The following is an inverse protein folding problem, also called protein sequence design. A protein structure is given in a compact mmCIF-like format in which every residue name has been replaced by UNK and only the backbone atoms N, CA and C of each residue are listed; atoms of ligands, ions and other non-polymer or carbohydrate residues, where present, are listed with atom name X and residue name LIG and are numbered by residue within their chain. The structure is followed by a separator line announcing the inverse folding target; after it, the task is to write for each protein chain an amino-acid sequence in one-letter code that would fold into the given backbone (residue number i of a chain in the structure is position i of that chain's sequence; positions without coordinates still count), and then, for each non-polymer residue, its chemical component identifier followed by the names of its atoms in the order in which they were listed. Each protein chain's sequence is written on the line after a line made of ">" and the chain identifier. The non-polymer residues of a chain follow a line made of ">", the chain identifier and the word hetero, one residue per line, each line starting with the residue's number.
data_IF_762710464066
#
_entry.id   IF_762710464066
#
_cell.length_a   1.000
_cell.length_b   1.000
_cell.length_c   1.000
_cell.angle_alpha   90.00
_cell.angle_beta   90.00
_cell.angle_gamma   90.00
#
_symmetry.space_group_name_H-M   'P 1'
#
loop_
_entity.id
_entity.type
_entity.pdbx_description
1 polymer ?
#
# COMPACT_ATOMS: atom_id res chain seq x y z
N UNK A 1 -2.09 24.49 -3.69
CA UNK A 1 -2.63 24.92 -2.07
C UNK A 1 -3.53 23.67 -1.63
N UNK A 2 -3.62 23.26 -0.35
CA UNK A 2 -4.44 22.81 0.70
C UNK A 2 -5.55 24.25 0.46
N UNK A 3 -7.13 24.02 0.62
CA UNK A 3 -7.82 25.10 0.61
C UNK A 3 -8.19 25.45 1.88
N UNK A 4 -7.81 26.57 2.38
CA UNK A 4 -7.95 27.27 3.84
C UNK A 4 -9.52 26.19 4.51
N UNK A 5 -8.64 25.27 5.46
CA UNK A 5 -9.35 24.26 6.43
C UNK A 5 -9.27 23.07 5.83
N UNK A 6 -8.25 22.78 5.48
CA UNK A 6 -8.03 21.07 5.04
C UNK A 6 -6.79 20.78 6.02
N UNK A 7 -6.85 19.26 6.54
CA UNK A 7 -6.24 18.85 7.35
C UNK A 7 -4.58 18.71 6.96
N UNK A 8 -3.31 18.64 7.71
CA UNK A 8 -1.96 19.07 7.30
C UNK A 8 -1.95 17.34 7.34
N UNK A 9 -1.27 16.83 5.79
CA UNK A 9 -1.26 14.87 5.53
C UNK A 9 0.57 15.23 5.37
N UNK A 10 1.27 14.09 5.91
CA UNK A 10 1.88 13.63 5.88
C UNK A 10 2.38 12.10 5.24
N UNK A 11 3.19 11.70 4.03
CA UNK A 11 3.16 10.50 3.48
C UNK A 11 5.02 10.02 3.82
N UNK A 12 4.50 9.12 4.43
CA UNK A 12 5.56 8.26 4.90
C UNK A 12 5.93 6.92 4.28
N UNK A 13 6.73 6.17 3.71
CA UNK A 13 7.47 4.91 2.79
C UNK A 13 8.73 4.41 3.12
N UNK A 14 9.13 3.08 3.52
CA UNK A 14 10.02 2.83 3.44
C UNK A 14 10.82 1.95 2.29
N UNK A 15 12.06 2.12 1.41
CA UNK A 15 12.30 1.25 0.23
C UNK A 15 13.65 0.75 0.17
N UNK A 16 13.64 -0.81 -0.39
CA UNK A 16 15.19 -0.76 -0.54
C UNK A 16 14.95 -1.78 -2.00
N UNK A 17 15.70 -1.60 -2.66
CA UNK A 17 15.93 -1.79 -4.05
C UNK A 17 14.45 -1.83 -4.92
N UNK A 18 13.69 -0.44 -4.80
CA UNK A 18 12.28 -0.33 -4.92
C UNK A 18 12.53 0.99 -6.49
N UNK A 19 13.57 0.83 -6.47
CA UNK A 19 13.61 1.82 -7.82
C UNK A 19 12.71 2.26 -8.76
N UNK A 20 11.45 0.85 -9.35
CA UNK A 20 10.38 1.37 -9.88
C UNK A 20 9.27 1.55 -9.40
N UNK A 21 9.04 1.25 -8.17
CA UNK A 21 7.80 2.04 -7.75
C UNK A 21 8.17 3.33 -6.97
N UNK A 22 9.07 3.99 -6.60
CA UNK A 22 9.38 5.15 -6.27
C UNK A 22 9.15 6.30 -6.99
N UNK A 23 9.13 6.63 -8.10
CA UNK A 23 8.54 7.49 -9.36
C UNK A 23 7.38 7.75 -9.43
N UNK A 24 6.59 6.58 -9.35
CA UNK A 24 5.05 6.48 -9.38
C UNK A 24 4.31 7.03 -8.10
N UNK A 25 5.30 6.80 -6.77
CA UNK A 25 4.60 7.11 -5.42
C UNK A 25 4.84 8.48 -5.23
N UNK A 26 6.18 9.03 -5.67
CA UNK A 26 6.43 10.22 -5.21
C UNK A 26 5.21 11.23 -6.31
N UNK A 27 4.94 10.82 -7.41
CA UNK A 27 4.19 11.39 -7.94
C UNK A 27 2.54 11.50 -8.02
N UNK A 28 1.89 10.50 -7.55
CA UNK A 28 0.81 10.61 -6.61
C UNK A 28 0.87 11.13 -5.82
N UNK A 29 1.66 11.39 -4.93
CA UNK A 29 1.12 11.43 -3.27
C UNK A 29 2.22 12.96 -3.43
N UNK A 30 2.79 13.20 -4.30
CA UNK A 30 3.11 15.05 -4.21
C UNK A 30 1.86 15.51 -5.30
N UNK A 31 1.10 14.86 -6.44
CA UNK A 31 -0.19 15.86 -6.98
C UNK A 31 -0.96 15.74 -5.84
N UNK A 32 -0.93 14.82 -4.41
CA UNK A 32 -2.17 14.96 -3.58
C UNK A 32 -2.14 15.86 -2.41
N UNK A 33 -0.50 15.98 -2.06
CA UNK A 33 -0.37 17.00 -0.83
C UNK A 33 1.04 17.59 -1.22
N UNK A 34 1.39 17.69 -2.07
CA UNK A 34 2.76 18.67 -2.07
C UNK A 34 3.92 17.96 -1.59
N UNK A 35 4.97 17.88 -2.53
CA UNK A 35 6.25 16.98 -2.17
C UNK A 35 7.01 16.90 -1.53
N UNK A 36 7.01 18.09 -0.95
CA UNK A 36 7.72 18.85 0.67
C UNK A 36 6.76 17.73 1.79
N UNK A 37 5.99 17.39 1.87
CA UNK A 37 5.18 16.59 3.04
C UNK A 37 5.25 14.77 2.49
N UNK A 38 6.44 14.49 1.60
CA UNK A 38 6.71 13.24 1.58
C UNK A 38 8.10 12.99 2.40
N UNK A 39 7.89 11.45 2.79
CA UNK A 39 9.27 11.00 3.76
C UNK A 39 9.38 9.52 2.93
N UNK A 40 10.59 9.73 2.63
CA UNK A 40 10.89 8.19 2.13
C UNK A 40 12.35 7.85 2.83
N UNK A 41 12.02 6.66 3.27
CA UNK A 41 13.24 5.98 4.04
C UNK A 41 13.67 5.38 3.03
N UNK A 42 15.19 5.32 2.78
CA UNK A 42 16.41 4.36 1.91
C UNK A 42 16.99 3.54 3.21
N UNK A 43 16.52 2.30 2.98
CA UNK A 43 17.31 1.38 4.08
C UNK A 43 18.65 0.83 3.25
N UNK A 44 19.73 1.61 3.03
CA UNK A 44 20.78 1.41 3.23
C UNK A 44 21.99 3.03 2.44
N UNK A 45 22.43 2.61 2.82
CA UNK A 45 23.57 4.10 2.46
C UNK A 45 24.35 3.71 0.88
N UNK A 46 23.99 2.48 0.44
CA UNK A 46 24.27 2.13 -1.38
C UNK A 46 23.24 2.14 -1.89
N UNK A 47 21.79 2.65 -1.50
CA UNK A 47 20.62 2.86 -2.24
C UNK A 47 20.99 4.29 -2.76
N UNK A 48 20.42 4.38 -4.45
CA UNK A 48 20.72 5.48 -5.04
C UNK A 48 19.57 6.79 -4.91
N UNK A 49 19.75 7.59 -4.61
CA UNK A 49 19.09 8.78 -4.75
C UNK A 49 17.99 8.78 -6.06
N UNK A 50 16.56 8.90 -5.62
CA UNK A 50 16.04 8.75 -6.75
C UNK A 50 15.64 10.54 -7.13
N UNK A 51 15.55 10.25 -8.98
CA UNK A 51 14.83 11.61 -9.44
C UNK A 51 14.07 12.05 -8.45
N UNK A 52 14.92 13.93 -8.42
CA UNK A 52 13.29 14.92 -7.85
C UNK A 52 13.35 14.70 -6.23
N UNK A 53 14.79 13.61 -5.67
CA UNK A 53 14.60 13.50 -4.28
C UNK A 53 14.98 14.98 -3.51
N UNK A 54 15.22 16.00 -4.16
CA UNK A 54 15.52 17.18 -3.76
C UNK A 54 13.84 17.60 -3.44
N UNK A 55 12.94 17.51 -3.74
CA UNK A 55 11.07 18.13 -3.56
C UNK A 55 10.86 17.10 -2.47
N UNK A 56 11.63 16.27 -2.00
CA UNK A 56 10.93 15.39 -0.98
C UNK A 56 11.99 15.24 0.41
N UNK A 57 11.58 14.69 1.35
CA UNK A 57 11.96 14.48 2.68
C UNK A 57 12.94 12.70 2.36
N UNK A 58 14.07 13.14 2.27
CA UNK A 58 15.05 11.36 1.58
C UNK A 58 15.42 11.16 3.86
N UNK A 59 14.83 10.58 4.16
CA UNK A 59 16.28 9.74 5.50
C UNK A 59 17.07 8.88 4.65
N UNK A 60 18.29 8.62 4.76
CA UNK A 60 18.94 7.32 4.43
C UNK A 60 19.39 6.83 6.45
N UNK A 61 19.39 5.06 6.10
CA UNK A 61 19.95 4.61 7.39
C UNK A 61 21.01 3.61 6.62
N UNK A 62 21.45 2.59 7.61
CA UNK A 62 22.73 2.14 7.29
C UNK A 62 21.34 0.56 6.99
N UNK A 63 22.10 -0.18 6.11
CA UNK A 63 20.88 -1.46 5.68
C UNK A 63 21.28 -2.51 6.42
N UNK A 64 21.11 -2.98 7.70
CA UNK A 64 20.96 -4.32 8.42
C UNK A 64 20.07 -5.38 7.88
N UNK A 65 21.22 -6.32 7.73
CA UNK A 65 20.98 -7.72 7.31
C UNK A 65 20.31 -8.39 8.55
N UNK A 66 18.61 -9.05 8.10
CA UNK A 66 18.11 -9.25 9.01
C UNK A 66 16.95 -10.77 8.66
N UNK A 67 16.73 -11.71 9.24
CA UNK A 67 15.63 -12.50 8.57
C UNK A 67 14.33 -11.70 8.11
N UNK A 68 13.81 -12.25 7.36
CA UNK A 68 12.28 -11.19 6.62
C UNK A 68 11.33 -10.67 7.57
N UNK A 69 11.33 -11.80 8.95
CA UNK A 69 9.88 -11.68 9.90
C UNK A 69 10.98 -10.09 11.18
N UNK A 70 12.05 -10.32 11.08
CA UNK A 70 12.76 -9.40 11.56
C UNK A 70 12.99 -8.08 11.19
N UNK A 71 13.32 -8.09 9.82
CA UNK A 71 13.26 -7.09 8.85
C UNK A 71 12.05 -6.36 8.49
N UNK A 72 10.91 -7.26 8.80
CA UNK A 72 9.34 -6.68 8.36
C UNK A 72 9.02 -5.91 9.63
N UNK A 73 9.32 -6.76 10.85
CA UNK A 73 9.00 -5.79 12.31
C UNK A 73 9.83 -4.41 12.38
N UNK A 74 11.38 -4.60 12.15
CA UNK A 74 12.03 -3.71 12.47
C UNK A 74 11.56 -1.96 11.40
N UNK A 75 11.24 -2.29 9.97
CA UNK A 75 10.90 -1.48 9.49
C UNK A 75 9.24 -0.67 9.68
N UNK A 76 8.46 -1.74 10.81
CA UNK A 76 7.00 -1.33 10.44
C UNK A 76 7.91 -0.57 12.23
N UNK A 77 8.79 -0.37 13.20
CA UNK A 77 9.04 0.63 14.32
C UNK A 77 9.86 1.77 13.73
N UNK A 78 10.27 1.44 12.45
CA UNK A 78 11.52 2.72 12.43
C UNK A 78 10.20 3.80 11.78
N UNK A 79 9.47 3.13 10.72
CA UNK A 79 7.90 3.99 10.44
C UNK A 79 7.63 4.41 11.41
N UNK A 80 7.23 3.35 12.46
CA UNK A 80 6.04 3.90 13.23
C UNK A 80 6.69 5.34 14.54
N UNK A 81 7.81 5.17 14.60
CA UNK A 81 8.77 6.04 15.57
C UNK A 81 9.15 7.27 14.85
N UNK A 82 9.10 7.53 13.56
CA UNK A 82 9.78 8.75 12.64
C UNK A 82 7.99 9.36 12.56
N UNK A 83 7.07 8.29 12.11
CA UNK A 83 5.30 8.64 11.84
C UNK A 83 5.03 9.91 13.10
N UNK A 84 5.64 8.80 14.54
CA UNK A 84 4.91 9.93 15.43
C UNK A 84 6.03 11.20 15.86
N UNK A 85 7.11 11.58 15.51
CA UNK A 85 7.59 12.77 15.44
C UNK A 85 7.26 13.73 14.91
N UNK A 86 6.83 13.45 12.91
CA UNK A 86 5.83 14.05 12.45
C UNK A 86 4.65 14.64 13.28
N UNK A 87 4.05 13.84 13.71
CA UNK A 87 2.15 14.37 14.33
C UNK A 87 2.57 15.72 15.13
N UNK A 88 4.09 16.19 15.54
CA UNK A 88 4.17 17.51 15.56
C UNK A 88 4.15 18.61 14.38
N UNK A 89 3.86 18.24 13.31
CA UNK A 89 3.76 18.82 12.32
C UNK A 89 2.39 18.61 11.67
N UNK A 90 1.88 17.27 11.92
CA UNK A 90 0.78 16.86 11.01
C UNK A 90 -0.45 16.33 11.33
N UNK A 91 -1.69 16.68 10.77
CA UNK A 91 -2.71 16.30 12.01
C UNK A 91 -2.54 14.13 11.10
N UNK A 92 -2.49 14.28 10.26
CA UNK A 92 -2.49 13.00 9.66
C UNK A 92 -1.35 12.04 8.88
N UNK A 93 -0.92 11.10 9.33
CA UNK A 93 0.40 10.43 8.74
C UNK A 93 -0.45 9.29 8.17
N UNK A 94 0.30 9.24 6.52
CA UNK A 94 -0.34 7.73 5.80
C UNK A 94 0.98 7.42 5.65
N UNK A 95 1.10 5.51 6.23
CA UNK A 95 2.23 5.12 6.57
C UNK A 95 2.13 3.55 5.51
N UNK A 96 3.05 3.29 4.43
CA UNK A 96 2.70 1.88 3.78
C UNK A 96 3.45 1.55 3.30
N UNK A 97 3.83 0.75 2.60
CA UNK A 97 4.81 -0.45 1.80
C UNK A 97 5.04 0.52 0.05
N UNK A 98 6.16 0.92 0.05
CA UNK A 98 6.63 1.48 -1.37
C UNK A 98 5.44 1.51 -2.46
N UNK A 99 5.26 -0.12 -2.60
CA UNK A 99 4.39 -1.01 -3.86
C UNK A 99 2.77 -0.40 -3.12
N UNK A 100 2.41 0.00 -2.81
CA UNK A 100 0.95 0.26 -2.20
C UNK A 100 0.32 1.94 -2.31
N UNK A 101 -0.25 2.07 -2.97
CA UNK A 101 -0.92 3.27 -2.92
C UNK A 101 -2.40 3.18 -2.50
N UNK A 102 -2.55 4.26 -1.79
CA UNK A 102 -3.80 4.48 -1.18
C UNK A 102 -4.92 5.81 -2.00
N UNK A 103 -6.28 5.23 -2.25
CA UNK A 103 -7.18 5.93 -2.90
C UNK A 103 -8.13 5.94 -2.13
N UNK A 104 -8.62 7.43 -2.54
CA UNK A 104 -9.87 7.74 -2.48
C UNK A 104 -11.34 7.49 -3.52
N UNK A 105 -12.42 6.92 -3.53
CA UNK A 105 -13.27 6.11 -4.25
C UNK A 105 -13.89 7.66 -4.75
N UNK A 106 -13.13 7.83 -6.65
CA UNK A 106 -13.63 8.93 -7.03
C UNK A 106 -14.94 9.55 -7.75
N UNK A 107 -15.90 8.67 -7.21
CA UNK A 107 -17.46 8.40 -7.07
C UNK A 107 -17.48 9.67 -5.71
N UNK A 108 -16.55 9.87 -5.04
CA UNK A 108 -17.31 11.04 -3.83
C UNK A 108 -16.93 12.52 -4.79
N UNK A 109 -16.14 12.43 -5.95
CA UNK A 109 -15.45 13.26 -6.59
C UNK A 109 -15.02 14.56 -5.14
N UNK A 110 -14.24 13.77 -4.27
CA UNK A 110 -13.31 14.73 -3.67
C UNK A 110 -11.67 13.98 -4.03
N UNK A 111 -10.95 15.25 -3.17
CA UNK A 111 -9.29 13.99 -3.19
C UNK A 111 -9.25 13.82 -2.48
N UNK A 112 -8.09 13.02 -2.44
CA UNK A 112 -7.63 12.14 -1.03
C UNK A 112 -7.24 12.71 0.18
N UNK A 113 -7.09 14.08 -0.27
CA UNK A 113 -6.62 15.18 1.15
C UNK A 113 -8.02 15.83 1.86
N UNK A 114 -8.96 16.14 0.50
CA UNK A 114 -10.34 16.84 1.15
C UNK A 114 -10.90 15.23 2.13
N UNK A 115 -10.95 13.95 0.87
CA UNK A 115 -11.43 12.80 1.80
C UNK A 115 -11.39 12.56 3.22
N UNK A 116 -10.38 12.74 3.63
CA UNK A 116 -9.34 12.34 4.87
C UNK A 116 -9.36 13.73 5.57
N UNK A 117 -9.63 14.85 5.73
CA UNK A 117 -9.86 16.54 6.07
C UNK A 117 -11.14 16.18 7.06
N UNK A 118 -11.87 15.23 6.94
CA UNK A 118 -13.16 14.80 7.23
C UNK A 118 -13.52 14.56 8.50
N UNK A 119 -13.89 14.94 9.64
CA UNK A 119 -13.96 14.27 10.79
C UNK A 119 -13.47 12.66 11.16
N UNK A 120 -12.98 12.43 11.80
CA UNK A 120 -12.41 10.80 11.90
C UNK A 120 -11.99 10.75 13.47
N UNK A 121 -13.07 9.50 14.00
CA UNK A 121 -13.04 9.09 15.09
C UNK A 121 -12.03 8.57 15.24
N UNK A 122 -11.37 7.26 14.78
CA UNK A 122 -10.38 6.49 14.79
C UNK A 122 -9.43 6.82 14.56
N UNK A 123 -8.59 6.75 15.64
CA UNK A 123 -7.17 6.40 15.69
C UNK A 123 -5.80 5.76 13.99
N UNK A 124 -7.00 5.02 14.21
CA UNK A 124 -6.24 4.88 11.99
C UNK A 124 -7.89 4.25 11.54
N UNK A 125 -7.42 4.27 10.07
CA UNK A 125 -8.46 3.71 8.68
C UNK A 125 -7.74 2.74 8.33
N UNK A 126 -8.69 1.83 7.99
CA UNK A 126 -7.88 0.58 7.11
C UNK A 126 -8.84 0.95 5.88
N UNK A 127 -8.16 1.16 4.53
CA UNK A 127 -8.23 0.81 2.94
C UNK A 127 -8.26 -0.82 2.42
N UNK A 128 -9.45 -0.78 2.09
CA UNK A 128 -9.93 -2.28 1.25
C UNK A 128 -8.45 -2.79 0.17
N UNK A 129 -7.71 -3.77 0.87
CA UNK A 129 -6.73 -4.15 -0.27
C UNK A 129 -7.00 -4.90 -1.44
N UNK A 130 -6.56 -4.28 -2.09
CA UNK A 130 -6.78 -4.99 -3.98
C UNK A 130 -5.14 -5.01 -4.25
N UNK A 131 -4.94 -6.64 -4.69
CA UNK A 131 -3.78 -6.89 -5.10
C UNK A 131 -3.98 -7.12 -6.51
N UNK A 132 -3.12 -5.63 -6.96
CA UNK A 132 -2.94 -5.72 -8.48
C UNK A 132 -2.10 -6.54 -9.45
N UNK A 133 -2.48 -7.63 -10.29
CA UNK A 133 -1.94 -8.37 -10.93
C UNK A 133 -2.11 -8.31 -12.70
N UNK A 134 -0.75 -8.51 -13.27
CA UNK A 134 -1.10 -8.91 -14.56
C UNK A 134 -2.02 -9.98 -14.93
N UNK A 135 -2.77 -9.77 -15.66
CA UNK A 135 -3.32 -10.90 -16.66
C UNK A 135 -2.78 -11.62 -17.42
N UNK A 136 -1.82 -12.33 -17.72
CA UNK A 136 -0.68 -12.67 -18.77
C UNK A 136 -1.16 -12.63 -20.25
N UNK A 137 -2.28 -13.08 -20.51
CA UNK A 137 -2.88 -13.41 -22.15
C UNK A 137 -3.87 -11.56 -22.00
N UNK A 138 -3.94 -11.16 -21.44
CA UNK A 138 -5.11 -9.82 -22.28
C UNK A 138 -4.30 -8.80 -21.70
N UNK A 139 -3.06 -8.40 -20.87
CA UNK A 139 -2.44 -7.48 -20.27
C UNK A 139 -0.98 -7.48 -21.14
N UNK A 140 -0.37 -6.44 -21.63
CA UNK A 140 1.36 -6.10 -22.45
C UNK A 140 2.14 -6.16 -20.65
N UNK A 141 3.08 -6.14 -21.13
CA UNK A 141 4.09 -5.64 -20.10
C UNK A 141 3.25 -4.28 -19.64
N UNK A 142 3.98 -3.66 -18.11
CA UNK A 142 3.68 -2.38 -18.17
C UNK A 142 4.89 -1.42 -18.27
N UNK A 143 3.95 -0.17 -18.50
CA UNK A 143 4.75 1.37 -19.10
C UNK A 143 4.88 2.18 -17.44
N UNK A 144 6.13 2.57 -16.51
CA UNK A 144 6.48 3.05 -15.74
C UNK A 144 5.83 4.31 -15.90
N UNK A 145 5.94 4.80 -17.13
CA UNK A 145 5.82 6.51 -17.22
C UNK A 145 4.16 6.45 -17.50
N UNK A 146 3.51 5.63 -17.64
CA UNK A 146 1.92 5.41 -17.53
C UNK A 146 0.88 4.56 -16.61
N UNK A 147 -0.25 5.41 -15.68
CA UNK A 147 -0.63 5.16 -14.71
C UNK A 147 -1.30 3.87 -14.86
N UNK A 148 -0.89 2.76 -13.89
CA UNK A 148 -0.74 1.90 -13.74
C UNK A 148 -2.32 0.79 -13.69
N UNK A 149 -3.15 1.72 -13.39
CA UNK A 149 -4.63 1.07 -13.34
C UNK A 149 -4.92 1.18 -14.83
N UNK A 150 -4.46 2.06 -15.75
CA UNK A 150 -5.21 2.67 -17.11
C UNK A 150 -4.51 1.04 -18.15
N UNK A 151 -3.59 0.45 -17.59
CA UNK A 151 -2.49 -0.97 -17.98
C UNK A 151 -3.26 -2.38 -17.43
N UNK A 152 -3.58 -2.32 -16.00
CA UNK A 152 -4.37 -3.27 -15.30
C UNK A 152 -5.76 -3.05 -15.12
N UNK A 153 -6.09 -4.30 -15.13
CA UNK A 153 -7.93 -4.10 -15.19
C UNK A 153 -8.35 -5.59 -13.66
N UNK A 154 -7.59 -5.97 -13.32
CA UNK A 154 -7.88 -7.17 -12.49
C UNK A 154 -6.83 -6.99 -11.16
N UNK A 155 -7.93 -7.12 -9.93
CA UNK A 155 -7.16 -7.41 -8.67
C UNK A 155 -7.97 -8.32 -7.97
N UNK A 156 -6.52 -9.19 -7.17
CA UNK A 156 -7.45 -10.08 -5.94
C UNK A 156 -7.94 -9.07 -4.55
N UNK A 157 -8.94 -9.34 -4.51
CA UNK A 157 -9.55 -8.34 -3.02
C UNK A 157 -8.93 -9.25 -2.01
N UNK A 158 -8.05 -8.86 -0.98
CA UNK A 158 -7.39 -9.11 0.16
C UNK A 158 -6.96 -8.80 1.03
N UNK A 159 -7.81 -9.44 2.17
CA UNK A 159 -7.57 -9.06 3.53
C UNK A 159 -6.06 -8.88 3.76
N UNK A 160 -5.18 -9.49 3.23
CA UNK A 160 -3.52 -9.34 3.67
C UNK A 160 -2.95 -7.74 3.25
N UNK A 161 -3.72 -6.99 2.61
CA UNK A 161 -3.49 -5.71 2.03
C UNK A 161 -4.34 -4.74 2.59
N UNK A 162 -5.62 -5.59 3.38
CA UNK A 162 -6.16 -4.38 3.73
C UNK A 162 -6.19 -4.47 5.14
N UNK A 163 -4.80 -2.54 5.26
CA UNK A 163 -4.42 -2.18 6.06
C UNK A 163 -4.63 -1.10 6.90
N UNK A 164 -4.30 -1.20 7.95
CA UNK A 164 -4.44 0.43 8.35
C UNK A 164 -3.75 1.55 8.25
N UNK A 165 -3.20 1.79 7.12
CA UNK A 165 -2.42 2.63 6.50
C UNK A 165 -2.78 4.37 6.86
N UNK A 166 -3.61 4.58 6.83
CA UNK A 166 -4.33 5.87 7.49
C UNK A 166 -3.87 6.63 9.36
N UNK A 167 -2.98 7.19 10.26
CA UNK A 167 -3.01 7.54 11.63
C UNK A 167 -3.61 9.04 11.37
N UNK A 168 -4.41 8.84 12.20
CA UNK A 168 -5.10 10.32 12.92
C UNK A 168 -4.44 10.76 13.95
N UNK A 169 -3.90 9.60 15.14
CA UNK A 169 -3.02 9.84 16.22
C UNK A 169 -2.22 9.15 16.20
N UNK A 170 -0.66 9.35 17.40
CA UNK A 170 0.25 8.42 17.01
C UNK A 170 0.18 7.04 17.67
N UNK A 171 0.74 5.96 16.50
CA UNK A 171 0.34 4.78 16.47
C UNK A 171 1.46 3.82 16.24
N UNK A 172 1.51 2.50 16.75
CA UNK A 172 2.74 1.87 16.81
C UNK A 172 2.05 0.47 15.77
N UNK A 173 2.41 0.69 14.20
CA UNK A 173 2.28 -0.53 13.40
C UNK A 173 2.94 -1.25 13.83
N UNK A 174 2.49 -2.58 13.60
CA UNK A 174 2.37 -3.95 13.49
C UNK A 174 3.40 -4.28 12.16
N UNK A 175 4.18 -5.29 12.10
CA UNK A 175 4.94 -6.36 11.13
C UNK A 175 4.03 -6.08 9.58
N UNK A 176 4.58 -5.48 8.28
CA UNK A 176 3.93 -4.70 7.29
C UNK A 176 2.85 -3.93 7.49
N UNK A 177 2.28 -3.47 8.66
CA UNK A 177 1.64 -2.55 8.16
C UNK A 177 0.17 -3.39 8.88
N UNK A 178 -0.03 -4.43 8.63
CA UNK A 178 -1.18 -5.22 9.12
C UNK A 178 -2.20 -5.33 10.26
N UNK A 179 -1.78 -4.50 11.12
CA UNK A 179 -2.26 -3.94 12.36
C UNK A 179 -1.69 -3.11 13.16
N UNK A 180 -2.45 -2.03 13.59
CA UNK A 180 -1.81 -1.18 14.50
C UNK A 180 -2.30 -1.77 15.86
N UNK A 181 -0.77 -1.89 17.12
CA UNK A 181 -0.63 -2.29 17.99
C UNK A 181 -1.58 -1.47 19.37
N UNK A 182 -2.86 -2.43 20.35
CA UNK A 182 -3.65 -2.00 21.06
C UNK A 182 -4.46 -1.33 20.50
N UNK A 183 -4.62 -1.33 19.46
CA UNK A 183 -6.11 -0.70 18.55
C UNK A 183 -7.31 -1.79 17.87
N UNK A 184 -7.97 -1.37 17.24
CA UNK A 184 -9.38 -2.32 16.66
C UNK A 184 -9.04 -1.12 15.62
N UNK A 185 -9.23 -2.47 14.20
CA UNK A 185 -9.01 -1.99 12.97
C UNK A 185 -10.37 -1.23 12.49
N UNK A 186 -10.74 -0.39 11.79
CA UNK A 186 -11.84 0.15 11.01
C UNK A 186 -11.26 0.16 9.10
N UNK A 187 -12.35 -0.57 8.41
CA UNK A 187 -12.21 -0.08 7.12
C UNK A 187 -12.56 0.51 6.68
N UNK A 188 -12.80 1.64 6.21
CA UNK A 188 -13.05 2.93 5.30
C UNK A 188 -14.37 2.06 4.47
N UNK A 189 -15.91 2.85 4.43
CA UNK A 189 -16.01 2.29 3.38
C UNK A 189 -15.75 3.09 1.66
N UNK A 190 -14.95 4.10 1.56
CA UNK A 190 -14.15 4.62 0.18
C UNK A 190 -12.68 4.67 0.27
N UNK A 191 -11.86 3.94 1.04
CA UNK A 191 -10.53 4.05 0.91
C UNK A 191 -10.54 2.56 0.28
N UNK A 192 -9.30 2.67 -0.52
CA UNK A 192 -8.32 1.38 -1.07
C UNK A 192 -7.44 1.45 -1.03
N UNK A 193 -6.72 0.31 -1.24
CA UNK A 193 -5.28 0.52 -1.47
C UNK A 193 -4.75 -0.57 -2.23
N UNK A 194 -4.26 0.03 -3.33
CA UNK A 194 -3.96 -1.30 -4.27
C UNK A 194 -2.64 -0.92 -3.98
N UNK A 195 -2.16 -2.60 -4.26
CA UNK A 195 -0.79 -3.43 -4.17
C UNK A 195 -0.21 -3.65 -5.14
N UNK A 196 0.84 -3.44 -5.67
CA UNK A 196 1.42 -3.32 -7.31
C UNK A 196 2.20 -4.22 -7.23
N UNK A 197 3.23 -4.93 -6.14
CA UNK A 197 4.20 -5.61 -6.14
C UNK A 197 4.04 -6.87 -7.10
N UNK A 198 3.01 -7.00 -7.70
CA UNK A 198 2.97 -8.51 -8.93
C UNK A 198 2.30 -7.46 -9.82
N UNK A 199 2.69 -6.44 -10.25
CA UNK A 199 1.86 -5.56 -11.15
C UNK A 199 1.95 -6.08 -12.42
N UNK A 200 3.83 -6.64 -12.91
CA UNK A 200 4.03 -7.21 -14.30
C UNK A 200 5.25 -8.65 -13.51
N UNK A 201 5.02 -9.39 -14.63
CA UNK A 201 5.47 -10.46 -14.61
C UNK A 201 7.17 -10.70 -14.13
N UNK A 202 7.28 -9.74 -15.39
CA UNK A 202 8.55 -10.09 -15.92
C UNK A 202 9.51 -9.41 -14.42
N UNK A 203 8.93 -8.30 -14.19
CA UNK A 203 9.97 -7.72 -12.80
C UNK A 203 9.63 -8.30 -11.67
N UNK A 204 8.16 -8.98 -11.67
CA UNK A 204 8.54 -9.78 -10.01
C UNK A 204 9.18 -11.37 -10.39
N UNK A 205 9.69 -11.49 -11.53
CA UNK A 205 10.64 -12.76 -11.91
C UNK A 205 12.02 -12.29 -11.79
N UNK A 206 12.14 -11.20 -12.02
CA UNK A 206 13.58 -10.68 -11.64
C UNK A 206 14.01 -10.60 -10.61
N UNK A 207 12.99 -9.98 -9.58
CA UNK A 207 12.65 -9.74 -7.82
C UNK A 207 12.79 -11.38 -7.20
N UNK A 208 12.35 -12.06 -7.93
CA UNK A 208 12.04 -13.42 -7.07
C UNK A 208 13.56 -14.12 -7.69
N UNK A 209 14.22 -14.17 -9.09
CA UNK A 209 15.61 -14.83 -9.25
C UNK A 209 16.38 -14.16 -8.66
N UNK A 210 16.26 -13.24 -7.91
CA UNK A 210 17.80 -11.96 -7.30
C UNK A 210 18.43 -12.97 -6.06
N UNK A 211 19.41 -13.77 -6.25
CA UNK A 211 20.01 -14.40 -5.50
C UNK A 211 20.37 -13.72 -3.89
N UNK A 212 20.48 -12.49 -4.23
CA UNK A 212 20.98 -12.12 -2.38
C UNK A 212 19.45 -12.10 -1.44
N UNK A 213 17.98 -11.96 -2.56
CA UNK A 213 16.83 -11.85 -1.52
C UNK A 213 16.54 -13.66 -1.30
N UNK A 214 17.01 -14.77 -2.40
CA UNK A 214 17.08 -16.38 -2.14
C UNK A 214 17.57 -16.53 -0.69
N UNK A 215 19.10 -16.01 -0.25
CA UNK A 215 20.29 -16.71 0.66
C UNK A 215 19.35 -15.36 1.62
N UNK A 216 18.31 -14.80 1.90
CA UNK A 216 17.81 -14.17 2.88
C UNK A 216 16.70 -14.77 3.18
N UNK A 217 16.72 -15.66 2.98
CA UNK A 217 14.89 -16.34 3.39
C UNK A 217 13.67 -15.92 2.22
N UNK A 218 13.75 -15.04 1.47
CA UNK A 218 12.70 -14.82 0.67
C UNK A 218 11.75 -15.68 -0.15
N UNK A 219 12.95 -16.70 -0.96
CA UNK A 219 11.73 -18.02 -1.42
C UNK A 219 10.68 -18.07 -1.36
N UNK A 220 9.70 -18.40 -0.51
CA UNK A 220 8.77 -18.99 -0.44
C UNK A 220 7.91 -17.75 -0.30
N UNK A 221 8.37 -16.63 0.11
CA UNK A 221 7.44 -15.40 0.09
C UNK A 221 7.60 -15.05 -1.58
N UNK A 222 8.07 -14.90 -1.80
CA UNK A 222 8.04 -14.82 -3.57
C UNK A 222 7.21 -15.90 -4.77
N UNK A 223 7.26 -16.82 -4.09
CA UNK A 223 6.06 -18.27 -4.30
C UNK A 223 4.54 -17.86 -4.08
N UNK A 224 4.58 -17.76 -3.07
CA UNK A 224 2.93 -16.92 -2.64
C UNK A 224 2.53 -16.16 -3.45
N UNK A 225 3.20 -14.75 -3.32
CA UNK A 225 3.01 -13.75 -4.50
C UNK A 225 3.14 -14.23 -5.86
N UNK A 226 3.67 -14.90 -6.07
CA UNK A 226 3.42 -15.06 -7.66
C UNK A 226 2.19 -15.99 -8.40
N UNK A 227 1.54 -16.41 -7.23
CA UNK A 227 0.18 -17.13 -7.22
C UNK A 227 -0.94 -16.29 -7.56
N UNK A 228 -0.72 -15.00 -7.53
CA UNK A 228 -1.51 -14.28 -7.99
C UNK A 228 -1.62 -14.10 -9.10
N UNK A 229 -0.76 -14.49 -9.99
CA UNK A 229 -0.74 -14.52 -11.53
C UNK A 229 -1.93 -15.63 -11.73
N UNK A 230 -1.62 -17.06 -11.15
CA UNK A 230 -2.43 -18.27 -11.54
C UNK A 230 -3.97 -17.49 -10.57
N UNK A 231 -3.95 -16.77 -9.59
CA UNK A 231 -5.32 -16.31 -9.54
C UNK A 231 -5.82 -15.42 -10.23
N UNK A 232 -5.30 -14.87 -11.21
CA UNK A 232 -5.97 -13.87 -11.73
C UNK A 232 -6.54 -14.64 -13.15
N UNK A 233 -5.52 -15.56 -13.71
CA UNK A 233 -5.69 -16.38 -14.75
C UNK A 233 -6.75 -16.99 -15.19
N UNK A 234 -7.14 -18.04 -13.52
CA UNK A 234 -7.60 -19.34 -13.32
C UNK A 234 -9.14 -18.88 -12.89
N UNK A 235 -9.62 -17.61 -11.85
CA UNK A 235 -10.32 -17.16 -11.74
C UNK A 235 -11.71 -16.19 -12.26
N UNK A 236 -12.89 -16.40 -12.47
CA UNK A 236 -13.70 -15.56 -13.09
C UNK A 236 -13.46 -14.71 -12.52
N UNK A 237 -13.10 -13.16 -12.74
CA UNK A 237 -13.38 -12.01 -12.33
C UNK A 237 -14.79 -11.32 -12.03
N UNK A 238 -15.23 -11.02 -10.89
CA UNK A 238 -16.83 -10.45 -10.70
C UNK A 238 -16.20 -8.80 -11.03
N UNK A 239 -17.62 -8.29 -10.88
CA UNK A 239 -17.74 -6.33 -11.06
C UNK A 239 -17.39 -5.90 -9.39
N UNK A 240 -16.32 -5.23 -9.40
CA UNK A 240 -16.11 -4.85 -8.04
C UNK A 240 -16.66 -3.87 -7.37
N UNK A 241 -17.49 -3.36 -8.03
CA UNK A 241 -18.93 -2.79 -7.44
C UNK A 241 -19.49 -3.29 -6.34
N UNK A 242 -19.82 -4.43 -7.22
CA UNK A 242 -20.85 -5.23 -6.66
C UNK A 242 -19.93 -6.10 -5.81
N UNK A 243 -18.77 -6.56 -5.53
CA UNK A 243 -18.18 -6.83 -4.35
C UNK A 243 -17.45 -6.22 -2.96
N UNK A 244 -17.38 -5.02 -3.10
CA UNK A 244 -16.49 -4.30 -2.65
C UNK A 244 -17.52 -3.89 -1.11
N UNK A 245 -18.43 -4.11 -1.05
CA UNK A 245 -19.41 -3.89 0.12
C UNK A 245 -19.26 -5.41 0.73
N UNK A 246 -19.23 -6.27 0.21
CA UNK A 246 -19.54 -7.69 0.61
C UNK A 246 -17.63 -7.81 1.29
N UNK A 247 -17.03 -7.77 0.21
CA UNK A 247 -15.34 -7.54 0.76
C UNK A 247 -15.18 -7.25 2.21
N UNK A 248 -15.65 -6.04 2.64
CA UNK A 248 -15.55 -5.21 3.31
C UNK A 248 -16.17 -6.10 4.67
N UNK A 249 -17.64 -5.95 4.89
CA UNK A 249 -18.18 -6.80 5.63
C UNK A 249 -18.03 -8.13 6.28
N UNK A 250 -17.66 -9.13 5.36
CA UNK A 250 -17.03 -10.42 5.43
C UNK A 250 -15.58 -10.47 6.33
N UNK A 251 -14.73 -9.01 5.61
CA UNK A 251 -13.17 -8.94 6.20
C UNK A 251 -13.58 -8.04 7.91
N UNK A 252 -14.29 -7.47 8.22
CA UNK A 252 -14.52 -7.00 9.55
C UNK A 252 -15.21 -8.13 10.56
N UNK A 253 -16.19 -9.03 9.90
CA UNK A 253 -16.72 -9.75 10.90
C UNK A 253 -16.57 -10.75 11.03
N UNK A 254 -15.65 -11.76 10.29
CA UNK A 254 -14.64 -13.30 10.31
C UNK A 254 -13.22 -13.07 10.83
N UNK A 255 -13.58 -12.76 11.98
CA UNK A 255 -11.97 -12.37 12.65
C UNK A 255 -11.87 -13.56 13.82
N UNK A 256 -10.59 -14.06 13.91
CA UNK A 256 -10.04 -14.82 15.14
C UNK A 256 -10.32 -14.06 16.28
N UNK A 257 -10.31 -14.15 17.35
CA UNK A 257 -10.49 -13.31 18.69
C UNK A 257 -8.71 -13.20 18.99
N UNK A 258 -7.78 -13.97 18.81
CA UNK A 258 -6.47 -13.40 18.53
C UNK A 258 -5.61 -12.33 17.96
N UNK A 259 -6.27 -11.99 16.52
CA UNK A 259 -6.28 -11.20 15.53
C UNK A 259 -7.68 -10.37 15.71
N UNK A 260 -7.97 -9.53 16.59
CA UNK A 260 -9.17 -8.71 16.66
C UNK A 260 -9.15 -7.50 15.92
N UNK A 261 -7.80 -6.95 16.20
CA UNK A 261 -7.15 -5.88 15.29
C UNK A 261 -6.70 -5.82 14.13
N UNK A 262 -7.20 -7.06 13.29
CA UNK A 262 -6.91 -7.47 11.98
C UNK A 262 -8.16 -7.53 10.92
N UNK A 263 -7.81 -7.47 9.78
CA UNK A 263 -9.41 -8.25 8.87
C UNK A 263 -9.04 -9.36 8.79
N UNK A 264 -10.26 -10.53 8.70
CA UNK A 264 -10.58 -11.87 8.77
C UNK A 264 -10.36 -12.10 7.54
N UNK A 265 -9.30 -12.90 7.70
CA UNK A 265 -8.38 -14.06 6.72
C UNK A 265 -9.94 -14.94 5.61
N UNK A 266 -10.37 -14.24 4.10
CA UNK A 266 -11.27 -15.26 3.63
C UNK A 266 -10.37 -16.43 3.22
N UNK A 267 -11.25 -17.52 3.06
CA UNK A 267 -10.81 -18.98 2.55
C UNK A 267 -10.38 -18.54 0.45
N UNK A 268 -11.79 -17.97 0.41
CA UNK A 268 -11.66 -17.74 -0.81
C UNK A 268 -10.90 -16.32 -1.71
N UNK A 269 -10.77 -16.77 -3.10
CA UNK A 269 -9.61 -15.83 -3.28
C UNK A 269 -10.01 -14.98 -4.22
N UNK A 270 -11.31 -14.04 -4.18
CA UNK A 270 -12.05 -13.53 -5.13
C UNK A 270 -11.22 -12.25 -6.14
N UNK A 271 -11.14 -12.59 -7.39
CA UNK A 271 -10.40 -11.65 -8.18
C UNK A 271 -11.85 -11.13 -8.64
N UNK A 272 -11.32 -9.52 -9.36
CA UNK A 272 -12.45 -8.34 -9.74
C UNK A 272 -11.99 -7.41 -11.10
N UNK A 273 -12.89 -7.30 -11.45
CA UNK A 273 -12.26 -6.35 -12.57
C UNK A 273 -12.38 -4.97 -12.04
N UNK A 274 -11.01 -4.00 -11.68
CA UNK A 274 -11.03 -2.98 -11.36
C UNK A 274 -11.98 -1.82 -12.20
N UNK A 275 -12.88 -1.09 -11.53
CA UNK A 275 -14.11 -0.38 -11.65
C UNK A 275 -13.26 0.93 -12.94
N UNK A 276 -13.81 1.52 -13.77
CA UNK A 276 -13.31 2.47 -14.80
C UNK A 276 -12.86 3.78 -13.87
N UNK A 277 -13.38 3.80 -13.00
CA UNK A 277 -13.00 5.15 -12.04
C UNK A 277 -12.04 5.10 -11.77
N UNK A 278 -11.24 4.30 -11.57
CA UNK A 278 -9.94 4.13 -11.04
C UNK A 278 -8.83 4.12 -11.89
N UNK A 279 -9.23 4.10 -13.13
CA UNK A 279 -8.31 3.85 -14.18
C UNK A 279 -7.10 5.07 -14.31
N UNK A 280 -7.53 5.73 -14.24
CA UNK A 280 -6.85 7.36 -14.50
C UNK A 280 -5.72 7.89 -12.87
N UNK A 281 -5.96 7.02 -11.94
CA UNK A 281 -6.02 7.63 -10.99
C UNK A 281 -4.42 7.14 -10.20
N UNK A 282 -4.12 6.47 -10.76
CA UNK A 282 -2.72 5.94 -10.20
C UNK A 282 -2.04 5.21 -11.45
#
# INVERSE_FOLDING_TARGET
>A
MPGEGGKTIGVISMARNDEFFIPGWMRYYGSQFGHENLFLILDGMDQPLPAGHEKINVIRLPHRTLSRARGDSNRSKIVSYIAKALFYRYEIIIAHDIDEILVADPDRGLSLGDYLSRPVKYAALSALGLDVGQHLELEKAIDPERPFLEQRSFAHVSARYTKPVVATRPVNWGSGFHRVRGRNFHIDPNLYLFHFGMVDYEISKAKKDDQALLDAGWSGHFDRRHMIFDIIMKNKAVNGDEFFMTARRRESLFRSFYAWNKPGMLSERPVIKIPERFRSVV
#
